data_IF_654815857635
#
_entry.id   IF_654815857635
#
_cell.length_a   1.000
_cell.length_b   1.000
_cell.length_c   1.000
_cell.angle_alpha   90.00
_cell.angle_beta   90.00
_cell.angle_gamma   90.00
#
_symmetry.space_group_name_H-M   'P 1'
#
loop_
_entity.id
_entity.type
_entity.pdbx_description
1 polymer ?
#
# COMPACT_ATOMS: atom_id res chain seq x y z
N UNK A 1 -44.79 -43.83 -11.58
CA UNK A 1 -43.34 -44.17 -12.08
C UNK A 1 -42.10 -43.77 -11.33
N UNK A 2 -40.85 -44.27 -11.24
CA UNK A 2 -41.51 -46.02 -11.02
C UNK A 2 -40.20 -46.06 -9.86
N UNK A 3 -40.84 -46.56 -8.08
CA UNK A 3 -39.84 -47.46 -7.38
C UNK A 3 -39.69 -48.33 -8.00
N UNK A 4 -38.88 -49.01 -7.29
CA UNK A 4 -38.93 -50.41 -6.78
C UNK A 4 -37.42 -51.24 -6.55
N UNK A 5 -37.03 -52.09 -6.17
CA UNK A 5 -35.54 -52.82 -5.10
C UNK A 5 -35.37 -54.01 -4.97
N UNK A 6 -35.22 -54.04 -4.06
CA UNK A 6 -34.58 -55.92 -3.78
C UNK A 6 -33.09 -56.18 -3.90
N UNK A 7 -32.10 -57.25 -3.27
CA UNK A 7 -32.30 -57.61 -2.03
C UNK A 7 -31.19 -58.48 -1.85
N UNK A 8 -31.05 -58.48 -0.08
CA UNK A 8 -30.42 -59.73 0.84
C UNK A 8 -29.18 -60.67 0.25
N UNK A 9 -28.60 -60.98 0.41
CA UNK A 9 -28.10 -61.28 1.66
C UNK A 9 -27.27 -62.81 1.86
N UNK A 10 -26.19 -63.26 2.18
CA UNK A 10 -25.98 -64.51 2.46
C UNK A 10 -24.03 -64.34 3.21
N UNK A 11 -24.71 -64.60 4.79
CA UNK A 11 -24.00 -64.74 5.56
C UNK A 11 -22.98 -66.30 5.47
N UNK A 12 -22.00 -66.90 5.86
CA UNK A 12 -21.59 -67.72 6.11
C UNK A 12 -19.84 -67.75 6.76
N UNK A 13 -19.72 -68.08 7.88
CA UNK A 13 -18.88 -67.68 8.99
C UNK A 13 -17.78 -69.28 8.61
N UNK A 14 -16.73 -68.94 8.83
CA UNK A 14 -15.54 -70.12 9.36
C UNK A 14 -14.66 -69.64 9.90
N UNK A 15 -14.57 -70.15 11.28
CA UNK A 15 -13.07 -69.24 12.28
C UNK A 15 -12.36 -71.00 11.87
N UNK A 16 -11.27 -70.15 11.61
CA UNK A 16 -10.11 -70.94 11.88
C UNK A 16 -8.68 -69.97 12.55
N UNK A 17 -8.55 -70.48 13.88
CA UNK A 17 -7.65 -69.66 14.52
C UNK A 17 -6.35 -70.64 14.14
N UNK A 18 -5.46 -69.27 14.29
CA UNK A 18 -4.16 -69.35 13.75
C UNK A 18 -3.35 -68.70 15.33
N UNK A 19 -2.62 -68.74 16.04
CA UNK A 19 -1.86 -68.05 16.89
C UNK A 19 -0.62 -68.05 16.40
N UNK A 20 -0.33 -66.86 16.00
CA UNK A 20 0.85 -66.55 15.42
C UNK A 20 1.31 -64.45 16.34
N UNK A 21 1.89 -64.90 17.15
CA UNK A 21 2.38 -63.23 17.65
C UNK A 21 3.03 -62.18 16.62
N UNK A 22 1.65 -61.58 16.57
CA UNK A 22 2.17 -60.31 15.61
C UNK A 22 3.23 -59.41 16.44
N UNK A 23 4.39 -58.74 15.75
CA UNK A 23 5.77 -58.24 16.23
C UNK A 23 5.51 -57.06 16.73
N UNK A 24 6.14 -56.89 18.31
CA UNK A 24 6.50 -55.66 18.52
C UNK A 24 5.97 -54.69 17.50
N UNK A 25 5.44 -53.57 17.33
CA UNK A 25 5.31 -52.75 16.80
C UNK A 25 6.15 -51.48 18.03
N UNK A 26 7.38 -51.20 17.64
CA UNK A 26 7.62 -49.71 18.91
C UNK A 26 6.34 -48.60 18.08
N UNK A 27 5.62 -48.28 19.07
CA UNK A 27 4.98 -47.09 19.10
C UNK A 27 6.19 -45.82 19.08
N UNK A 28 6.33 -45.44 17.47
CA UNK A 28 7.39 -44.21 17.54
C UNK A 28 6.11 -42.97 17.97
N UNK A 29 6.14 -42.64 18.72
CA UNK A 29 5.33 -41.15 19.62
C UNK A 29 5.29 -40.40 18.58
N UNK A 30 4.44 -40.18 17.72
CA UNK A 30 4.68 -39.23 16.87
C UNK A 30 5.04 -37.74 17.10
N UNK A 31 5.77 -37.65 16.68
CA UNK A 31 6.58 -36.28 16.78
C UNK A 31 5.34 -34.93 16.85
N UNK A 32 5.42 -34.30 18.07
CA UNK A 32 4.01 -33.33 17.88
C UNK A 32 4.06 -32.42 16.78
N UNK A 33 2.82 -32.32 16.54
CA UNK A 33 3.08 -31.19 14.75
C UNK A 33 3.60 -30.37 15.27
N UNK A 34 4.76 -29.83 14.63
CA UNK A 34 5.93 -28.75 15.14
C UNK A 34 4.80 -27.87 14.80
N UNK A 35 4.56 -26.69 15.20
CA UNK A 35 3.95 -25.66 15.04
C UNK A 35 4.43 -24.75 13.95
N UNK A 36 3.38 -24.83 13.27
CA UNK A 36 3.27 -24.31 11.41
C UNK A 36 3.82 -23.23 11.90
N UNK A 37 4.95 -22.74 11.63
CA UNK A 37 5.61 -21.14 12.08
C UNK A 37 5.50 -20.43 10.30
N UNK A 38 4.50 -19.81 10.25
CA UNK A 38 4.43 -18.93 9.31
C UNK A 38 5.01 -17.75 9.25
N UNK A 39 6.25 -18.17 8.18
CA UNK A 39 6.57 -17.48 8.04
C UNK A 39 6.34 -16.14 6.75
N UNK A 40 6.27 -15.06 6.74
CA UNK A 40 5.85 -13.74 6.14
C UNK A 40 7.18 -13.96 4.72
N UNK A 41 6.39 -14.73 3.73
CA UNK A 41 7.37 -14.40 2.37
C UNK A 41 7.72 -13.18 2.07
N UNK A 42 9.39 -13.08 1.67
CA UNK A 42 9.70 -11.95 1.23
C UNK A 42 9.21 -11.22 0.42
N UNK A 43 8.96 -9.38 0.79
CA UNK A 43 7.84 -8.70 -0.38
C UNK A 43 8.76 -8.66 -1.76
N UNK A 44 7.92 -9.15 -2.18
CA UNK A 44 8.21 -8.89 -3.75
C UNK A 44 8.56 -7.76 -4.32
N UNK A 45 9.19 -6.97 -5.31
CA UNK A 45 9.14 -6.02 -5.80
C UNK A 45 8.33 -5.19 -5.91
N UNK A 46 8.85 -3.70 -6.04
CA UNK A 46 7.43 -2.97 -6.45
C UNK A 46 7.02 -3.03 -7.86
N UNK A 47 5.71 -2.66 -8.02
CA UNK A 47 5.46 -2.46 -9.95
C UNK A 47 5.33 -0.97 -10.07
N UNK A 48 5.00 -0.39 -9.23
CA UNK A 48 5.40 1.48 -9.29
C UNK A 48 6.32 1.60 -8.85
N UNK A 49 7.05 3.02 -9.13
CA UNK A 49 8.34 3.65 -8.59
C UNK A 49 8.22 3.68 -7.49
N UNK A 50 9.29 3.79 -6.48
CA UNK A 50 8.66 4.11 -5.23
C UNK A 50 8.71 5.60 -4.87
N UNK A 51 9.60 6.86 -6.18
CA UNK A 51 9.24 8.19 -6.05
C UNK A 51 8.47 8.39 -7.09
N UNK A 52 6.81 8.83 -7.22
CA UNK A 52 6.11 9.49 -8.13
C UNK A 52 6.58 10.51 -8.70
N UNK A 53 7.51 11.85 -7.49
CA UNK A 53 7.89 12.65 -7.96
C UNK A 53 8.95 12.86 -9.12
N UNK A 54 9.91 12.01 -8.85
CA UNK A 54 10.97 11.56 -9.48
C UNK A 54 11.89 10.36 -9.82
N UNK A 55 11.26 9.28 -10.90
CA UNK A 55 12.07 7.73 -11.14
C UNK A 55 13.04 7.66 -10.62
N UNK A 56 14.13 8.68 -10.91
CA UNK A 56 15.99 8.04 -10.49
C UNK A 56 15.99 8.75 -9.04
N UNK A 57 14.84 9.12 -8.20
CA UNK A 57 15.47 9.78 -6.78
C UNK A 57 15.05 8.97 -6.00
N UNK A 58 15.63 8.76 -4.46
CA UNK A 58 15.09 7.66 -3.76
C UNK A 58 14.10 8.22 -3.30
N UNK A 59 13.30 7.49 -2.55
CA UNK A 59 11.36 8.36 -1.86
C UNK A 59 12.13 8.76 -0.59
N UNK A 60 11.02 9.73 -0.54
CA UNK A 60 11.32 10.34 0.58
C UNK A 60 11.23 9.86 1.98
N UNK A 61 10.58 8.71 1.96
CA UNK A 61 11.08 7.94 3.37
C UNK A 61 12.49 7.56 3.61
N UNK A 62 12.95 6.80 2.32
CA UNK A 62 14.60 6.62 2.65
C UNK A 62 15.22 7.99 2.70
N UNK A 63 15.15 9.66 2.30
CA UNK A 63 15.77 10.03 2.29
C UNK A 63 15.40 10.68 3.84
N UNK A 64 14.56 10.36 4.82
CA UNK A 64 14.43 11.01 6.44
C UNK A 64 14.52 9.73 7.34
N UNK A 65 15.17 8.58 6.28
CA UNK A 65 15.79 7.30 7.38
C UNK A 65 17.21 7.91 7.25
N UNK A 66 17.82 8.32 6.14
CA UNK A 66 19.27 9.25 5.91
C UNK A 66 19.62 10.06 6.93
N UNK A 67 18.88 11.06 6.94
CA UNK A 67 18.79 11.78 7.48
C UNK A 67 18.41 12.23 9.18
N UNK A 68 17.62 11.15 9.09
CA UNK A 68 17.59 10.64 10.58
C UNK A 68 18.99 10.01 11.25
N UNK A 69 19.21 9.49 10.58
CA UNK A 69 20.66 8.68 11.05
C UNK A 69 21.64 9.48 11.09
N UNK A 70 21.83 10.50 10.39
CA UNK A 70 22.85 11.65 10.11
C UNK A 70 23.07 12.37 11.38
N UNK A 71 22.08 12.41 12.17
CA UNK A 71 21.59 13.42 13.18
C UNK A 71 22.14 13.10 14.51
N UNK A 72 22.86 13.77 15.41
CA UNK A 72 23.38 13.46 16.72
C UNK A 72 22.02 12.39 17.24
N UNK A 73 22.11 11.73 18.03
CA UNK A 73 21.10 11.01 18.80
C UNK A 73 21.24 11.26 20.34
N UNK A 74 20.26 11.84 21.00
CA UNK A 74 20.39 12.11 22.31
C UNK A 74 19.31 10.55 23.43
N UNK A 75 20.58 9.84 23.94
CA UNK A 75 20.20 8.44 24.27
C UNK A 75 19.47 8.69 25.59
N UNK A 76 18.13 7.92 25.64
CA UNK A 76 17.14 8.14 26.65
C UNK A 76 17.13 6.60 27.53
N UNK A 77 17.32 6.09 28.72
CA UNK A 77 16.97 4.91 29.46
C UNK A 77 15.58 5.39 29.79
N UNK A 78 14.67 3.94 29.48
CA UNK A 78 13.27 4.08 29.82
C UNK A 78 13.13 2.76 30.22
N UNK A 79 12.10 2.73 31.58
CA UNK A 79 11.59 1.13 31.95
C UNK A 79 10.62 0.64 31.22
N UNK A 80 10.82 -0.53 30.90
CA UNK A 80 9.91 -1.50 30.21
C UNK A 80 8.52 -1.48 30.94
N UNK A 81 7.67 -0.89 29.66
CA UNK A 81 6.24 -1.08 29.67
C UNK A 81 5.71 -2.79 30.73
N UNK A 82 6.35 -3.36 30.49
CA UNK A 82 5.40 -4.81 30.50
C UNK A 82 6.49 -5.30 31.94
N UNK A 83 7.42 -4.72 32.24
CA UNK A 83 8.13 -5.41 33.48
C UNK A 83 8.81 -3.60 33.71
N UNK A 84 8.81 -2.76 34.85
CA UNK A 84 9.34 -1.66 35.03
C UNK A 84 10.27 -1.68 36.18
N UNK A 85 10.80 -2.86 36.28
CA UNK A 85 12.11 -3.06 37.04
C UNK A 85 13.55 -3.20 35.73
N UNK A 86 13.06 -2.93 34.66
CA UNK A 86 13.84 -3.47 33.68
C UNK A 86 13.85 -2.24 32.87
N UNK A 87 15.16 -1.76 32.53
CA UNK A 87 15.38 -0.74 31.29
C UNK A 87 15.61 -1.27 30.22
N UNK A 88 15.83 -0.09 29.13
CA UNK A 88 16.12 -0.09 28.13
C UNK A 88 16.95 1.09 27.35
N UNK A 89 17.67 0.90 26.72
CA UNK A 89 17.97 2.44 26.12
C UNK A 89 17.94 2.39 24.53
N UNK A 90 16.92 4.15 24.85
CA UNK A 90 16.72 4.32 23.24
C UNK A 90 17.96 5.34 22.05
N UNK A 91 18.26 4.86 21.42
CA UNK A 91 19.26 5.36 20.69
C UNK A 91 19.78 4.98 19.42
N UNK A 92 17.86 5.32 18.86
CA UNK A 92 18.01 5.82 17.10
C UNK A 92 17.25 6.51 16.96
N UNK A 93 17.46 7.79 16.14
CA UNK A 93 16.36 8.46 15.84
C UNK A 93 15.16 8.15 15.16
N UNK A 94 14.19 8.19 15.14
CA UNK A 94 12.75 7.26 14.90
C UNK A 94 12.08 8.72 14.02
N UNK A 95 11.36 9.11 13.05
CA UNK A 95 10.34 9.74 12.44
C UNK A 95 9.40 10.30 12.99
N UNK A 96 9.42 11.33 13.96
CA UNK A 96 8.42 12.43 14.73
C UNK A 96 7.55 13.66 13.84
N UNK A 97 5.88 12.98 13.85
CA UNK A 97 5.23 13.80 13.50
C UNK A 97 4.58 14.77 14.31
N UNK A 98 4.09 15.66 14.39
CA UNK A 98 2.84 16.29 15.54
C UNK A 98 1.94 15.51 14.81
N UNK A 99 0.79 15.09 16.13
CA UNK A 99 -1.08 15.13 15.66
C UNK A 99 -2.13 15.92 15.30
N UNK A 100 -1.57 17.24 16.36
CA UNK A 100 -2.70 18.14 15.78
C UNK A 100 -1.54 19.83 15.75
N UNK A 101 -2.65 20.10 15.13
CA UNK A 101 -2.46 21.93 15.13
C UNK A 101 -1.23 22.24 14.56
N UNK A 102 -0.70 21.27 13.15
CA UNK A 102 0.57 21.90 12.66
C UNK A 102 0.14 21.56 10.90
N UNK A 103 -0.13 23.16 10.25
CA UNK A 103 -0.42 22.94 9.43
C UNK A 103 0.65 22.86 7.76
N UNK A 104 1.83 22.58 8.51
CA UNK A 104 2.88 22.37 7.87
C UNK A 104 3.30 21.10 7.47
N UNK A 105 4.13 20.28 7.00
CA UNK A 105 4.90 19.16 7.07
C UNK A 105 5.73 19.07 8.08
N UNK A 106 5.76 18.86 9.10
CA UNK A 106 6.80 19.38 10.25
C UNK A 106 7.47 17.77 11.30
N UNK A 107 8.00 16.65 10.05
CA UNK A 107 9.18 15.82 10.72
C UNK A 107 10.09 16.43 11.35
N UNK A 108 10.47 15.47 12.92
CA UNK A 108 11.46 15.85 13.50
C UNK A 108 12.60 14.46 13.47
N UNK A 109 13.39 14.09 14.32
CA UNK A 109 14.05 13.49 14.44
C UNK A 109 14.38 13.45 15.73
N UNK A 110 14.13 11.73 16.72
CA UNK A 110 14.22 11.95 18.40
C UNK A 110 13.81 10.31 18.41
N UNK A 111 14.24 9.95 19.44
CA UNK A 111 14.58 8.88 19.98
C UNK A 111 13.07 8.06 20.32
N UNK A 112 12.49 9.18 20.65
CA UNK A 112 10.94 9.22 21.13
C UNK A 112 10.01 9.89 21.13
N UNK A 113 8.73 9.57 20.76
CA UNK A 113 7.63 10.32 20.35
C UNK A 113 7.21 11.64 21.89
N UNK A 114 7.03 12.48 21.68
CA UNK A 114 6.64 13.47 22.74
C UNK A 114 4.71 13.40 22.76
N UNK A 115 4.47 14.70 23.81
CA UNK A 115 3.14 14.74 23.82
C UNK A 115 2.21 15.36 22.66
N UNK A 116 1.50 14.78 21.89
CA UNK A 116 0.91 15.10 20.79
C UNK A 116 2.01 14.80 19.57
N UNK A 117 2.90 14.02 19.85
CA UNK A 117 3.67 13.55 18.68
C UNK A 117 3.18 11.88 18.32
N UNK A 118 3.72 11.09 17.35
CA UNK A 118 3.80 9.98 16.58
C UNK A 118 5.00 9.55 16.07
N UNK A 119 5.55 8.39 16.23
CA UNK A 119 6.21 7.95 15.61
C UNK A 119 5.63 7.47 14.50
N UNK A 120 6.52 7.67 13.21
CA UNK A 120 5.70 7.28 11.79
C UNK A 120 6.98 6.49 11.10
N UNK A 121 7.79 5.65 12.05
CA UNK A 121 8.89 5.10 11.46
C UNK A 121 8.31 3.90 10.64
N UNK A 122 7.90 3.40 11.39
CA UNK A 122 7.28 1.72 10.93
C UNK A 122 5.75 1.58 10.04
N UNK A 123 5.33 3.35 10.19
CA UNK A 123 4.49 3.57 9.23
C UNK A 123 4.91 4.01 7.62
N UNK A 124 6.08 4.67 7.81
CA UNK A 124 6.37 4.98 6.40
C UNK A 124 6.49 3.88 5.87
N UNK A 125 7.59 3.27 6.54
CA UNK A 125 8.02 2.11 5.60
C UNK A 125 6.91 1.12 5.24
N UNK A 126 6.12 0.96 5.90
CA UNK A 126 4.89 -0.11 5.27
C UNK A 126 4.44 1.20 4.10
N UNK A 127 3.90 2.02 4.36
CA UNK A 127 2.89 2.79 3.35
C UNK A 127 4.07 2.95 1.97
N UNK A 128 5.58 3.35 2.29
CA UNK A 128 6.43 2.79 0.92
C UNK A 128 6.04 1.88 0.13
N UNK A 129 5.98 0.62 1.01
CA UNK A 129 6.16 -1.04 0.61
C UNK A 129 4.61 -1.01 -0.29
N UNK A 130 3.87 -0.63 0.10
CA UNK A 130 2.47 -0.84 0.06
C UNK A 130 2.13 -0.39 -1.58
N UNK A 131 2.98 1.57 -1.54
CA UNK A 131 2.12 2.34 -2.35
C UNK A 131 3.04 1.66 -3.68
N UNK A 132 4.05 1.08 -3.48
CA UNK A 132 4.93 0.49 -4.74
C UNK A 132 4.30 -0.69 -5.44
N UNK A 133 2.62 -1.26 -5.05
CA UNK A 133 1.95 -2.22 -5.20
C UNK A 133 0.81 -2.06 -5.53
N UNK A 134 -0.03 -0.73 -4.69
CA UNK A 134 -1.08 -0.07 -4.82
C UNK A 134 -1.90 0.91 -4.71
N UNK A 135 -0.67 1.81 -5.44
CA UNK A 135 -1.05 3.14 -5.80
C UNK A 135 -2.14 3.23 -6.59
N UNK A 136 -2.34 2.55 -7.90
CA UNK A 136 -2.89 2.78 -9.12
C UNK A 136 -3.62 1.58 -9.20
N UNK A 137 -5.11 1.45 -9.72
CA UNK A 137 -6.18 0.38 -9.35
C UNK A 137 -5.87 -0.43 -10.59
N UNK A 138 -5.92 -1.56 -11.53
CA UNK A 138 -5.79 -2.53 -9.94
C UNK A 138 -4.12 -2.93 -9.95
N UNK A 139 -4.06 -3.27 -8.35
CA UNK A 139 -3.09 -3.65 -7.69
C UNK A 139 -2.62 -4.65 -8.19
N UNK A 140 -1.08 -5.08 -7.61
CA UNK A 140 -0.24 -5.98 -8.37
C UNK A 140 0.40 -7.08 -7.53
N UNK A 141 0.03 -7.99 -7.38
CA UNK A 141 0.78 -8.96 -5.97
C UNK A 141 0.90 -10.05 -6.97
N UNK A 142 2.10 -10.92 -7.15
CA UNK A 142 2.20 -11.75 -8.13
C UNK A 142 1.82 -13.12 -6.76
N UNK A 143 1.70 -13.06 -5.35
CA UNK A 143 1.80 -13.90 -4.52
C UNK A 143 0.39 -13.90 -3.71
N UNK A 144 -0.51 -14.66 -3.68
CA UNK A 144 -1.72 -14.09 -2.96
C UNK A 144 -1.56 -13.93 -1.69
N UNK A 145 -0.67 -14.72 -0.47
CA UNK A 145 -0.38 -14.70 0.56
C UNK A 145 0.34 -13.35 1.37
N UNK A 146 1.45 -12.93 0.28
CA UNK A 146 2.13 -11.49 -0.12
C UNK A 146 0.71 -10.54 0.11
N UNK A 147 -0.19 -10.50 -1.02
CA UNK A 147 -1.53 -9.76 -0.65
C UNK A 147 -2.37 -9.45 0.57
N UNK A 148 -2.57 -10.98 0.95
CA UNK A 148 -2.99 -10.87 1.96
C UNK A 148 -2.66 -10.31 3.55
N UNK A 149 -1.23 -10.02 3.94
CA UNK A 149 -0.31 -9.90 4.96
C UNK A 149 -0.36 -8.39 4.45
N UNK A 150 -0.27 -7.63 3.00
CA UNK A 150 -0.58 -6.12 2.85
C UNK A 150 -1.89 -6.02 3.27
N UNK A 151 -3.15 -6.51 3.22
CA UNK A 151 -4.21 -6.23 3.13
C UNK A 151 -4.61 -6.10 4.71
N UNK A 152 -3.79 -6.73 5.49
CA UNK A 152 -3.88 -6.91 7.01
C UNK A 152 -3.24 -6.21 7.41
N UNK A 153 -2.40 -5.80 7.41
CA UNK A 153 -0.99 -4.53 7.87
C UNK A 153 -2.12 -3.53 7.43
N UNK A 154 -2.28 -3.23 6.10
CA UNK A 154 -3.10 -2.00 5.89
C UNK A 154 -4.27 -1.44 6.43
N UNK A 155 -5.00 -2.56 6.60
CA UNK A 155 -6.50 -2.37 7.61
C UNK A 155 -5.33 -1.36 9.16
N UNK A 156 -4.52 -2.75 10.10
CA UNK A 156 -4.29 -1.98 10.63
C UNK A 156 -3.33 -0.62 10.84
N UNK A 157 -3.07 -0.45 10.02
CA UNK A 157 -2.36 1.13 9.85
C UNK A 157 -2.90 2.14 9.33
N UNK A 158 -4.21 1.96 8.45
CA UNK A 158 -5.10 2.89 8.40
C UNK A 158 -6.34 2.78 9.26
N UNK A 159 -6.35 1.82 10.49
CA UNK A 159 -6.84 2.39 11.82
C UNK A 159 -6.44 2.86 13.03
N UNK A 160 -4.54 2.77 13.05
CA UNK A 160 -4.04 3.88 13.82
C UNK A 160 -4.02 4.92 13.01
N UNK A 161 -4.04 5.50 11.66
CA UNK A 161 -3.75 6.55 11.41
C UNK A 161 -5.27 6.77 11.63
N UNK A 162 -6.02 6.41 11.07
CA UNK A 162 -7.92 7.32 11.39
C UNK A 162 -7.59 7.82 12.75
N UNK A 163 -7.41 6.98 13.99
CA UNK A 163 -7.35 7.60 15.14
C UNK A 163 -7.02 8.61 15.64
N UNK A 164 -5.59 9.25 14.70
CA UNK A 164 -5.25 10.61 14.60
C UNK A 164 -6.14 11.73 13.50
N UNK A 165 -6.41 11.16 12.79
CA UNK A 165 -6.78 11.93 11.58
C UNK A 165 -8.18 12.56 11.25
N UNK A 166 -9.05 11.62 12.56
CA UNK A 166 -10.75 11.80 12.52
C UNK A 166 -10.25 13.20 13.61
N UNK A 167 -9.84 13.87 14.27
CA UNK A 167 -9.17 14.79 15.05
C UNK A 167 -10.10 16.15 14.13
N UNK A 168 -10.58 16.89 14.96
CA UNK A 168 -10.69 17.92 13.91
C UNK A 168 -9.77 18.76 13.86
N UNK A 169 -8.69 19.32 14.56
CA UNK A 169 -7.06 19.92 14.60
C UNK A 169 -6.11 19.04 14.10
N UNK A 170 -6.19 17.90 13.14
CA UNK A 170 -5.55 16.98 13.09
C UNK A 170 -4.24 17.33 12.27
N UNK A 171 -2.89 16.99 12.41
CA UNK A 171 -2.04 17.74 11.06
C UNK A 171 -1.91 17.82 10.02
N UNK A 172 -0.85 17.97 9.19
CA UNK A 172 -1.29 17.45 7.85
C UNK A 172 -0.12 16.75 7.14
N UNK A 173 0.97 16.56 8.34
CA UNK A 173 1.30 14.57 8.43
C UNK A 173 0.03 13.68 8.61
N UNK A 174 -0.41 14.13 9.38
CA UNK A 174 -1.34 13.01 10.02
C UNK A 174 -2.46 12.61 8.48
N UNK A 175 -3.11 13.71 8.16
CA UNK A 175 -4.04 13.88 7.05
C UNK A 175 -3.72 13.44 6.11
N UNK A 176 -2.23 13.66 5.35
CA UNK A 176 -1.61 13.39 4.11
C UNK A 176 -1.29 11.62 4.53
N UNK A 177 -1.01 10.77 5.61
CA UNK A 177 -0.55 9.62 5.39
C UNK A 177 -2.32 8.74 5.58
N UNK A 178 -2.74 9.19 6.41
CA UNK A 178 -4.57 8.27 6.52
C UNK A 178 -4.99 9.03 5.12
N UNK A 179 -5.35 9.81 4.33
CA UNK A 179 -5.59 9.98 3.15
C UNK A 179 -4.35 8.93 2.00
N UNK A 180 -3.27 8.82 1.97
CA UNK A 180 -2.94 7.92 1.42
C UNK A 180 -2.95 6.11 1.23
N UNK A 181 -2.71 6.47 2.93
CA UNK A 181 -3.75 4.48 3.34
C UNK A 181 -4.88 4.82 2.54
N UNK A 182 -5.59 5.09 3.09
CA UNK A 182 -7.20 5.02 2.58
C UNK A 182 -7.74 5.09 1.18
N UNK A 183 -6.65 5.53 -0.12
CA UNK A 183 -6.64 5.32 -1.23
C UNK A 183 -6.27 4.27 -1.51
N UNK A 184 -4.64 3.94 -0.93
CA UNK A 184 -4.55 2.09 -0.99
C UNK A 184 -5.28 1.14 -0.68
N UNK A 185 -6.00 1.32 0.55
CA UNK A 185 -7.10 0.51 0.99
C UNK A 185 -8.19 0.33 0.12
N UNK A 186 -8.90 1.20 -0.48
CA UNK A 186 -9.92 1.81 -1.67
C UNK A 186 -9.32 0.49 -2.42
N UNK A 187 -7.88 0.56 -3.10
CA UNK A 187 -7.48 0.22 -4.40
C UNK A 187 -7.22 -1.42 -4.59
N UNK A 188 -7.02 -1.69 -3.07
CA UNK A 188 -7.14 -3.51 -2.45
C UNK A 188 -8.83 -4.03 -2.62
N UNK A 189 -9.36 -3.08 -2.80
CA UNK A 189 -10.85 -3.81 -2.62
C UNK A 189 -10.84 -3.97 -0.81
N UNK A 190 -11.02 -3.03 -0.12
CA UNK A 190 -10.85 -3.12 1.53
C UNK A 190 -11.89 -2.59 2.35
N UNK A 191 -13.02 -2.55 1.67
CA UNK A 191 -14.41 -2.17 1.60
C UNK A 191 -14.92 -0.28 1.27
N UNK A 192 -15.64 0.14 1.23
CA UNK A 192 -16.41 1.55 0.51
C UNK A 192 -16.03 2.26 1.48
N UNK A 193 -15.80 2.25 2.87
CA UNK A 193 -15.12 3.37 3.91
C UNK A 193 -14.11 4.11 3.38
N UNK A 194 -12.95 2.87 2.55
CA UNK A 194 -12.03 3.87 2.28
C UNK A 194 -12.11 5.16 1.56
N UNK A 195 -13.03 4.71 0.59
CA UNK A 195 -13.57 6.22 0.07
C UNK A 195 -13.82 7.36 0.34
N UNK A 196 -15.34 7.16 1.06
CA UNK A 196 -15.35 8.24 1.82
C UNK A 196 -14.44 9.04 2.50
N UNK A 197 -13.35 8.00 3.28
CA UNK A 197 -12.25 8.75 4.60
C UNK A 197 -11.42 9.12 3.60
N UNK A 198 -10.80 8.28 2.49
CA UNK A 198 -10.20 9.24 1.09
C UNK A 198 -10.25 11.03 0.38
N UNK A 199 -12.16 10.64 0.26
CA UNK A 199 -12.19 12.09 0.00
C UNK A 199 -12.68 12.72 0.91
N UNK A 200 -12.33 12.59 2.34
CA UNK A 200 -12.40 13.70 3.50
C UNK A 200 -11.32 14.25 3.79
N UNK A 201 -10.35 13.67 3.87
CA UNK A 201 -8.72 13.73 4.09
C UNK A 201 -8.31 14.58 3.18
N UNK A 202 -8.81 14.80 1.86
CA UNK A 202 -7.74 14.91 0.97
C UNK A 202 -8.77 16.20 0.71
N UNK A 203 -9.91 16.54 1.09
CA UNK A 203 -10.88 17.64 1.09
C UNK A 203 -10.05 18.83 2.52
N UNK A 204 -9.53 18.19 3.52
CA UNK A 204 -9.09 18.51 4.50
C UNK A 204 -7.46 19.08 3.88
N UNK A 205 -6.69 18.23 3.55
CA UNK A 205 -6.00 18.38 3.15
C UNK A 205 -5.57 19.90 2.40
N UNK A 206 -6.65 19.50 1.28
CA UNK A 206 -6.52 20.47 0.16
C UNK A 206 -7.26 22.44 0.42
N UNK A 207 -8.26 22.16 1.93
CA UNK A 207 -8.17 23.45 2.86
C UNK A 207 -7.10 24.10 3.28
N UNK A 208 -6.31 23.53 3.48
CA UNK A 208 -4.93 23.90 4.17
C UNK A 208 -3.45 24.19 3.33
N UNK A 209 -3.42 23.09 2.10
CA UNK A 209 -2.89 23.52 1.37
C UNK A 209 -3.00 23.19 -0.35
N UNK A 210 -3.72 24.02 -0.80
CA UNK A 210 -4.65 23.81 -2.10
C UNK A 210 -4.01 23.42 -3.41
N UNK A 211 -2.49 23.79 -3.27
CA UNK A 211 -1.50 23.77 -4.07
C UNK A 211 -0.46 22.55 -3.81
N UNK A 212 -0.79 21.90 -2.67
CA UNK A 212 0.48 20.90 -2.31
C UNK A 212 0.49 19.79 -3.77
N UNK A 213 1.71 19.53 -4.83
CA UNK A 213 1.81 18.35 -5.63
C UNK A 213 1.36 17.30 -5.52
N UNK A 214 2.04 16.64 -4.17
CA UNK A 214 1.27 15.54 -4.29
C UNK A 214 -0.11 15.35 -3.88
N UNK A 215 -0.61 15.91 -2.95
CA UNK A 215 -2.36 16.00 -2.76
C UNK A 215 -2.67 15.86 -4.24
N UNK A 216 -2.23 16.69 -4.80
CA UNK A 216 -3.34 17.10 -6.08
C UNK A 216 -2.78 15.45 -7.00
N UNK A 217 -1.91 15.11 -6.99
CA UNK A 217 -1.61 13.96 -7.68
C UNK A 217 -2.40 12.99 -7.04
N UNK A 218 -2.36 12.23 -5.97
CA UNK A 218 -2.84 11.61 -5.07
C UNK A 218 -4.43 11.62 -5.53
N UNK A 219 -5.16 12.94 -5.36
CA UNK A 219 -6.22 13.43 -5.58
C UNK A 219 -6.86 13.13 -6.63
N UNK A 220 -5.99 13.67 -7.91
CA UNK A 220 -6.77 14.02 -8.70
C UNK A 220 -6.33 12.17 -9.89
N UNK A 221 -5.46 10.87 -9.22
CA UNK A 221 -5.58 10.11 -9.81
C UNK A 221 -7.13 9.65 -9.08
N UNK A 222 -6.92 9.57 -7.65
CA UNK A 222 -7.66 8.83 -7.10
C UNK A 222 -9.19 9.35 -7.99
N UNK A 223 -9.38 10.29 -8.12
CA UNK A 223 -10.96 10.17 -8.73
C UNK A 223 -11.26 10.09 -10.16
N UNK A 224 -10.35 10.03 -10.74
CA UNK A 224 -10.16 9.37 -12.41
C UNK A 224 -9.96 7.92 -12.27
N UNK A 225 -9.16 7.30 -11.49
CA UNK A 225 -9.98 5.93 -11.01
C UNK A 225 -10.93 5.15 -10.65
N UNK A 226 -11.52 6.24 -9.93
CA UNK A 226 -13.21 6.16 -9.08
C UNK A 226 -13.92 6.43 -9.75
N UNK A 227 -13.93 7.06 -11.23
CA UNK A 227 -15.01 7.49 -12.29
C UNK A 227 -15.24 9.02 -12.01
N UNK A 228 -14.98 9.80 -11.33
CA UNK A 228 -14.51 10.90 -11.37
C UNK A 228 -13.53 11.79 -12.45
N UNK A 229 -13.69 11.18 -13.65
CA UNK A 229 -12.59 11.63 -14.38
C UNK A 229 -12.43 12.86 -15.01
N UNK A 230 -13.30 13.95 -15.20
CA UNK A 230 -13.61 15.53 -15.57
C UNK A 230 -13.18 16.20 -14.20
N UNK A 231 -13.46 16.21 -12.63
CA UNK A 231 -13.12 16.30 -11.63
C UNK A 231 -11.86 16.04 -11.26
N UNK A 232 -10.59 15.44 -11.75
CA UNK A 232 -9.83 14.73 -11.81
C UNK A 232 -8.37 15.72 -12.11
N UNK A 233 -9.03 16.12 -14.05
CA UNK A 233 -8.40 17.25 -14.17
C UNK A 233 -7.76 18.37 -14.26
N UNK A 234 -8.58 19.27 -13.10
CA UNK A 234 -7.37 20.34 -12.65
C UNK A 234 -6.38 19.73 -11.48
N UNK A 235 -6.75 18.49 -10.69
CA UNK A 235 -5.96 18.18 -9.72
C UNK A 235 -4.33 17.50 -9.81
N UNK A 236 -5.06 17.11 -11.73
CA UNK A 236 -3.49 16.21 -12.55
C UNK A 236 -2.95 17.52 -12.83
N UNK A 237 -3.66 18.54 -13.59
CA UNK A 237 -2.58 19.42 -14.01
C UNK A 237 -2.09 20.34 -12.97
N UNK A 238 -2.48 20.34 -11.26
CA UNK A 238 -1.79 21.42 -10.66
C UNK A 238 -0.71 20.30 -10.05
N UNK A 239 -0.63 19.00 -10.07
CA UNK A 239 0.76 18.24 -9.93
C UNK A 239 1.47 18.29 -11.03
N UNK A 240 1.15 17.98 -12.02
CA UNK A 240 1.57 17.91 -13.48
C UNK A 240 2.69 19.54 -13.42
N UNK A 241 1.99 20.71 -13.00
CA UNK A 241 2.42 22.00 -12.55
C UNK A 241 3.59 22.30 -11.50
N UNK A 242 3.51 21.02 -10.47
CA UNK A 242 4.06 21.25 -9.17
C UNK A 242 5.00 20.11 -9.60
N UNK A 243 5.37 19.36 -10.68
CA UNK A 243 6.82 18.42 -11.11
C UNK A 243 6.22 17.04 -10.18
N UNK A 244 4.82 16.86 -10.28
CA UNK A 244 4.91 15.24 -9.82
C UNK A 244 4.97 14.75 -11.30
N UNK A 245 5.89 13.80 -11.83
CA UNK A 245 6.61 12.65 -12.93
C UNK A 245 5.35 12.01 -13.29
N UNK A 246 4.95 11.33 -12.47
CA UNK A 246 3.69 10.10 -12.44
C UNK A 246 2.64 10.93 -12.99
N UNK A 247 2.01 12.47 -12.32
CA UNK A 247 0.79 12.76 -12.94
C UNK A 247 0.77 13.18 -14.58
N UNK A 248 1.90 13.10 -15.60
CA UNK A 248 1.74 12.92 -16.46
C UNK A 248 1.13 11.11 -17.05
N UNK A 249 1.36 10.52 -16.64
CA UNK A 249 0.76 9.07 -16.48
C UNK A 249 -0.10 9.45 -16.34
N UNK A 250 -0.70 9.24 -15.60
CA UNK A 250 -2.38 9.43 -14.34
C UNK A 250 -3.19 10.20 -16.10
N UNK A 251 -2.80 11.85 -16.03
CA UNK A 251 -3.51 12.66 -16.60
C UNK A 251 -3.46 11.91 -18.14
N UNK A 252 -2.71 11.20 -19.11
CA UNK A 252 -2.78 10.15 -19.83
C UNK A 252 -3.96 9.21 -19.74
N UNK A 253 -3.87 8.73 -18.49
CA UNK A 253 -5.20 7.75 -18.48
C UNK A 253 -6.11 8.14 -18.58
N UNK A 254 -6.16 9.48 -17.35
CA UNK A 254 -7.49 10.23 -17.31
C UNK A 254 -8.26 10.26 -18.64
N UNK A 255 -7.04 10.99 -19.50
CA UNK A 255 -7.75 10.83 -21.08
C UNK A 255 -8.27 10.02 -21.79
N UNK A 256 -8.05 8.69 -21.84
CA UNK A 256 -7.95 7.18 -22.58
C UNK A 256 -9.53 6.98 -21.96
N UNK A 257 -9.86 7.17 -20.71
CA UNK A 257 -11.33 6.98 -19.99
C UNK A 257 -12.13 7.62 -20.31
N UNK A 258 -12.03 8.82 -21.06
CA UNK A 258 -12.67 10.11 -21.20
C UNK A 258 -12.99 10.00 -22.86
N UNK A 259 -12.26 8.77 -23.63
CA UNK A 259 -12.31 8.45 -25.13
C UNK A 259 -11.96 9.88 -25.37
N UNK A 260 -10.80 10.69 -25.22
CA UNK A 260 -10.20 11.66 -25.66
C UNK A 260 -8.74 11.46 -25.48
N UNK A 261 -8.32 10.45 -27.20
CA UNK A 261 -7.08 9.93 -27.49
C UNK A 261 -6.15 10.62 -27.69
N UNK A 262 -6.28 12.24 -28.47
CA UNK A 262 -5.82 12.92 -28.63
C UNK A 262 -4.69 13.79 -27.71
N UNK A 263 -5.81 13.97 -26.45
CA UNK A 263 -5.16 14.64 -25.45
C UNK A 263 -4.38 13.68 -24.50
N UNK A 264 -4.70 12.11 -24.67
CA UNK A 264 -3.54 11.40 -24.32
C UNK A 264 -2.35 11.21 -24.54
N UNK A 265 -2.17 11.22 -26.14
CA UNK A 265 -1.19 11.53 -26.75
C UNK A 265 -0.47 12.57 -26.86
N UNK A 266 -0.91 13.67 -26.73
CA UNK A 266 -0.33 14.91 -26.26
C UNK A 266 -0.06 15.00 -24.93
N UNK A 267 -0.26 14.43 -23.98
CA UNK A 267 0.08 14.26 -22.34
C UNK A 267 1.10 13.53 -22.26
N UNK A 268 1.44 12.67 -23.34
CA UNK A 268 2.17 11.70 -23.47
C UNK A 268 3.35 12.31 -24.26
N UNK A 269 3.62 12.85 -25.05
CA UNK A 269 4.31 13.91 -25.99
C UNK A 269 4.97 14.91 -25.00
N UNK A 270 4.25 15.29 -24.37
CA UNK A 270 4.54 16.80 -23.32
C UNK A 270 5.59 15.74 -21.97
N UNK A 271 5.18 14.66 -21.66
CA UNK A 271 6.01 13.50 -20.77
C UNK A 271 7.26 13.37 -21.20
N UNK A 272 7.00 12.79 -22.22
CA UNK A 272 8.91 13.02 -23.06
C UNK A 272 9.79 13.81 -23.08
N UNK A 273 9.03 14.99 -23.36
CA UNK A 273 9.59 16.40 -23.13
C UNK A 273 10.31 16.69 -22.45
N UNK A 274 9.42 16.58 -21.18
CA UNK A 274 9.97 16.91 -20.18
C UNK A 274 10.99 15.91 -19.46
N UNK A 275 10.72 14.09 -19.44
CA UNK A 275 11.45 13.56 -18.94
C UNK A 275 12.01 12.60 -20.06
N UNK A 276 13.12 13.29 -20.82
CA UNK A 276 13.86 12.24 -22.01
C UNK A 276 14.30 10.73 -21.54
N UNK A 277 14.77 10.92 -20.44
CA UNK A 277 15.05 9.67 -20.36
C UNK A 277 13.87 8.27 -20.01
N UNK A 278 12.92 8.77 -20.33
CA UNK A 278 11.28 8.01 -20.72
C UNK A 278 10.92 8.30 -21.81
N UNK A 279 11.42 8.88 -22.77
CA UNK A 279 11.44 8.51 -24.19
C UNK A 279 10.78 7.56 -24.84
N UNK A 280 11.57 6.07 -24.59
CA UNK A 280 11.46 4.86 -25.17
C UNK A 280 9.82 4.48 -24.49
N UNK A 281 9.57 4.67 -23.10
CA UNK A 281 8.12 4.32 -22.09
C UNK A 281 7.19 5.64 -23.33
N UNK A 282 7.09 6.41 -23.33
CA UNK A 282 6.12 7.42 -24.04
C UNK A 282 5.95 6.93 -25.12
N UNK A 283 7.19 6.49 -26.07
CA UNK A 283 6.72 5.84 -27.64
C UNK A 283 6.34 4.83 -27.67
N UNK A 284 6.53 3.77 -26.66
CA UNK A 284 5.68 2.66 -27.04
C UNK A 284 3.98 3.02 -26.54
N UNK A 285 3.69 3.71 -25.69
CA UNK A 285 2.31 3.92 -25.18
C UNK A 285 1.99 4.59 -26.19
N UNK A 286 2.47 5.87 -26.61
CA UNK A 286 1.77 6.77 -27.47
C UNK A 286 1.72 5.52 -28.98
N UNK A 287 2.31 4.61 -29.21
CA UNK A 287 2.30 3.88 -30.74
C UNK A 287 1.14 2.96 -30.01
N UNK A 288 0.60 2.28 -28.81
CA UNK A 288 -0.01 1.60 -28.59
C UNK A 288 -1.49 1.95 -28.39
N UNK A 289 -1.62 2.96 -27.92
CA UNK A 289 -3.08 4.11 -28.00
C UNK A 289 -2.96 4.46 -29.20
N UNK A 290 -2.42 4.94 -29.73
CA UNK A 290 -2.46 4.59 -31.39
C UNK A 290 -3.29 3.75 -32.57
N UNK A 291 -2.14 2.44 -32.27
CA UNK A 291 -3.21 1.50 -32.68
C UNK A 291 -4.28 0.37 -31.67
N UNK A 292 -4.61 1.48 -30.90
CA UNK A 292 -5.75 0.82 -30.08
C UNK A 292 -5.65 -0.11 -28.92
N UNK A 293 -4.63 -0.79 -29.13
CA UNK A 293 -4.33 -2.01 -28.12
C UNK A 293 -4.25 -1.48 -26.72
N UNK A 294 -4.34 -0.41 -26.39
CA UNK A 294 -3.82 0.18 -25.35
C UNK A 294 -5.20 0.97 -24.91
N UNK A 295 -6.18 0.55 -23.64
CA UNK A 295 -6.75 1.74 -23.46
C UNK A 295 -6.80 2.07 -21.85
N UNK A 296 -5.64 1.52 -21.00
CA UNK A 296 -4.91 1.94 -19.35
C UNK A 296 -3.73 1.96 -19.73
N UNK A 297 -2.93 3.19 -19.35
CA UNK A 297 -1.56 3.32 -18.93
C UNK A 297 -0.58 1.79 -18.52
N UNK A 298 -1.63 1.31 -16.99
CA UNK A 298 -0.94 1.27 -16.34
C UNK A 298 -1.45 -0.56 -16.59
N UNK A 299 -1.93 -1.09 -17.77
CA UNK A 299 -2.13 -2.17 -18.30
C UNK A 299 -1.03 -3.05 -19.16
N UNK A 300 -0.86 -3.93 -18.54
CA UNK A 300 0.42 -5.39 -18.69
C UNK A 300 -0.24 -5.71 -19.75
N UNK A 301 0.56 -5.77 -20.77
CA UNK A 301 0.37 -6.50 -22.48
C UNK A 301 1.44 -7.70 -22.27
N UNK A 302 0.47 -8.46 -22.73
CA UNK A 302 1.33 -9.97 -22.84
C UNK A 302 1.78 -10.30 -24.49
#
# INVERSE_FOLDING_TARGET
MNFKPLALLVLSTSVLTACGTPPVVKKEVAAAPQPFVFKEPDPTPPFYALNPVNYDAPPSFELAIKDATAQPVTKMVVSLQNDPSKSTTLEVNKLIVPTVNSKQRSMKYAVLAGDNEVDVTEIDDFLQLVEGKARHYPPRFPDRQERKGYEAKLKETTQKLDALAEQPNASLDVLTRAFKASVMARNMDLGTAYTTKSLNYAQRILAISPNDPETNFWFGFGLSEGGGQREAIPYLDKAIKGGVQEAYLSAANNFLWLEQKKNAIQTLKNYKVKYPDEAEVADRLISEVESGKRWNVWQVLN
#
